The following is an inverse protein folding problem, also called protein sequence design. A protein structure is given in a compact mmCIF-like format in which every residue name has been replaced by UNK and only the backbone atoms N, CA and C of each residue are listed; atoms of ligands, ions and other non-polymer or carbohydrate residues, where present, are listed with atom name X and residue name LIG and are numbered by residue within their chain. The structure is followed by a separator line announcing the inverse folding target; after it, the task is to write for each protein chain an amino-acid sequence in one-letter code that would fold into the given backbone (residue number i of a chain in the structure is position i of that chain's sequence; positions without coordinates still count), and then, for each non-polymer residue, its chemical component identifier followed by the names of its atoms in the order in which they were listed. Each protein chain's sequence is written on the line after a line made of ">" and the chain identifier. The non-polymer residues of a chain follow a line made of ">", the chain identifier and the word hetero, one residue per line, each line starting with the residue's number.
data_IF_456670549373
#
_entry.id   IF_456670549373
#
_cell.length_a   1.000
_cell.length_b   1.000
_cell.length_c   1.000
_cell.angle_alpha   90.00
_cell.angle_beta   90.00
_cell.angle_gamma   90.00
#
_symmetry.space_group_name_H-M   'P 1'
#
loop_
_entity.id
_entity.type
_entity.pdbx_description
1 polymer ?
#
# COMPACT_ATOMS: atom_id res chain seq x y z
N UNK A 1 -7.08 -7.45 -16.86
CA UNK A 1 -7.04 -8.77 -16.38
C UNK A 1 -5.56 -8.96 -16.49
N UNK A 2 -4.56 -8.58 -17.38
CA UNK A 2 -3.62 -8.31 -17.22
C UNK A 2 -2.78 -8.21 -15.97
N UNK A 3 -3.33 -6.92 -16.02
CA UNK A 3 -2.65 -6.35 -14.73
C UNK A 3 -2.91 -7.20 -13.33
N UNK A 4 -3.85 -8.23 -13.04
CA UNK A 4 -4.07 -8.56 -12.33
C UNK A 4 -3.38 -9.69 -12.20
N UNK A 5 -3.11 -10.97 -13.22
CA UNK A 5 -2.16 -11.85 -13.40
C UNK A 5 -0.59 -10.86 -12.96
N UNK A 6 -0.23 -10.11 -13.84
CA UNK A 6 1.22 -9.51 -12.94
C UNK A 6 1.15 -9.29 -11.48
N UNK A 7 0.08 -9.05 -10.99
CA UNK A 7 0.18 -9.03 -9.63
C UNK A 7 0.00 -9.89 -8.76
N UNK A 8 -0.80 -10.89 -9.17
CA UNK A 8 -0.80 -12.57 -8.79
C UNK A 8 0.54 -13.20 -8.54
N UNK A 9 1.44 -13.13 -9.99
CA UNK A 9 2.60 -13.97 -10.05
C UNK A 9 3.79 -12.92 -9.66
N UNK A 10 3.86 -11.43 -9.45
CA UNK A 10 4.79 -10.62 -8.57
C UNK A 10 4.54 -11.09 -7.14
N UNK A 11 3.38 -10.90 -6.75
CA UNK A 11 3.00 -11.81 -5.29
C UNK A 11 3.72 -13.05 -4.74
N UNK A 12 3.30 -13.72 -5.83
CA UNK A 12 4.33 -15.12 -5.68
C UNK A 12 5.88 -15.07 -5.35
N UNK A 13 6.04 -14.27 -6.15
CA UNK A 13 7.98 -13.92 -6.19
C UNK A 13 7.94 -13.60 -4.63
N UNK A 14 7.03 -12.72 -4.33
CA UNK A 14 7.46 -11.84 -3.27
C UNK A 14 7.60 -12.96 -1.61
N UNK A 15 6.50 -13.91 -1.63
CA UNK A 15 6.31 -15.10 -1.15
C UNK A 15 7.93 -15.80 -1.11
N UNK A 16 8.28 -15.78 -2.56
CA UNK A 16 9.62 -16.76 -2.62
C UNK A 16 10.17 -16.19 -2.04
N UNK A 17 10.49 -14.99 -1.91
CA UNK A 17 11.56 -14.05 -1.55
C UNK A 17 11.63 -14.20 -0.06
N UNK A 18 10.95 -13.73 0.67
CA UNK A 18 10.69 -14.20 2.53
C UNK A 18 11.04 -15.32 2.91
N UNK A 19 10.89 -16.42 1.97
CA UNK A 19 11.30 -17.96 2.46
C UNK A 19 12.64 -18.73 1.71
N UNK A 20 13.49 -18.03 1.48
CA UNK A 20 14.77 -17.86 0.71
C UNK A 20 15.53 -17.06 0.61
N UNK A 21 16.90 -17.75 0.53
CA UNK A 21 18.28 -16.40 0.68
C UNK A 21 18.00 -16.02 -1.35
N UNK A 22 17.43 -16.36 -1.89
CA UNK A 22 16.72 -15.73 -2.97
C UNK A 22 16.52 -13.97 -3.11
N UNK A 23 16.53 -13.46 -3.99
CA UNK A 23 16.45 -11.83 -4.28
C UNK A 23 16.48 -11.65 -5.24
N UNK A 24 15.06 -11.24 -5.81
CA UNK A 24 14.57 -10.44 -7.42
C UNK A 24 14.40 -8.90 -7.08
N UNK A 25 13.85 -8.39 -6.36
CA UNK A 25 13.49 -7.16 -5.72
C UNK A 25 14.85 -6.34 -5.59
N UNK A 26 14.79 -5.30 -6.61
CA UNK A 26 15.97 -3.97 -6.28
C UNK A 26 16.09 -3.68 -5.02
N UNK A 27 16.96 -2.47 -5.02
CA UNK A 27 16.74 -1.77 -3.76
C UNK A 27 16.45 0.05 -3.54
N UNK A 28 16.05 0.36 -4.98
CA UNK A 28 15.87 1.39 -5.40
C UNK A 28 13.82 1.66 -5.28
N UNK A 29 13.18 2.85 -4.70
CA UNK A 29 12.32 2.78 -4.83
C UNK A 29 11.19 2.20 -5.61
N UNK A 30 11.66 2.58 -7.00
CA UNK A 30 10.92 2.11 -8.38
C UNK A 30 11.24 0.62 -8.30
N UNK A 31 11.99 -0.25 -7.55
CA UNK A 31 11.99 -1.70 -7.70
C UNK A 31 11.19 -2.25 -6.31
N UNK A 32 10.37 -1.39 -5.74
CA UNK A 32 9.23 -2.00 -4.98
C UNK A 32 7.99 -2.25 -5.28
N UNK A 33 8.15 -3.69 -4.96
CA UNK A 33 6.87 -4.53 -5.77
C UNK A 33 5.51 -3.57 -5.30
N UNK A 34 5.02 -3.54 -6.90
CA UNK A 34 3.64 -2.62 -7.24
C UNK A 34 3.30 -1.60 -6.99
N UNK A 35 5.16 -0.42 -6.52
CA UNK A 35 4.50 0.41 -6.23
C UNK A 35 3.97 1.53 -7.47
N UNK A 36 3.45 2.88 -7.22
CA UNK A 36 2.77 3.48 -7.74
C UNK A 36 2.98 5.10 -7.27
N UNK A 37 3.55 5.81 -7.31
CA UNK A 37 3.53 7.01 -6.74
C UNK A 37 1.62 7.79 -7.88
N UNK A 38 1.41 8.57 -6.46
CA UNK A 38 -0.01 8.96 -6.55
C UNK A 38 0.24 10.60 -7.03
N UNK A 39 0.58 11.10 -6.39
CA UNK A 39 1.56 12.66 -5.97
C UNK A 39 2.33 12.74 -5.58
N UNK A 40 3.27 14.54 -6.06
CA UNK A 40 4.71 13.99 -5.03
C UNK A 40 4.76 13.91 -3.65
N UNK A 41 3.58 14.04 -2.98
CA UNK A 41 3.50 13.41 -1.79
C UNK A 41 2.65 12.32 -1.09
N UNK A 42 2.32 11.62 -2.13
CA UNK A 42 1.55 10.53 -1.79
C UNK A 42 2.27 8.99 -2.63
N UNK A 43 2.59 8.10 -2.36
CA UNK A 43 3.15 6.58 -3.01
C UNK A 43 2.22 5.36 -2.52
N UNK A 44 2.14 4.49 -2.90
CA UNK A 44 1.09 3.47 -2.75
C UNK A 44 2.28 2.14 -3.27
N UNK A 45 2.32 1.17 -2.65
CA UNK A 45 3.20 0.06 -2.95
C UNK A 45 2.40 -1.46 -2.46
N UNK A 46 2.96 -2.35 -2.95
CA UNK A 46 3.30 -3.54 -2.14
C UNK A 46 4.33 -4.10 -0.91
N UNK A 47 4.30 -4.46 -0.58
CA UNK A 47 5.21 -5.02 1.12
C UNK A 47 6.94 -4.13 0.70
N UNK A 48 7.64 -3.32 1.04
CA UNK A 48 8.51 -2.96 0.98
C UNK A 48 9.38 -4.02 1.96
N UNK A 49 10.63 -4.15 1.28
CA UNK A 49 11.49 -4.76 2.33
C UNK A 49 12.57 -4.03 2.85
N UNK A 50 13.21 -4.44 4.16
CA UNK A 50 14.02 -3.66 4.96
C UNK A 50 14.83 -2.79 4.65
N UNK A 51 15.27 -3.26 3.28
CA UNK A 51 16.38 -1.83 2.76
C UNK A 51 15.39 -1.03 1.80
N UNK A 52 14.49 -1.66 1.05
CA UNK A 52 13.53 -0.33 0.77
C UNK A 52 13.20 0.76 1.11
N UNK A 53 12.81 0.14 2.82
CA UNK A 53 12.51 1.31 3.95
C UNK A 53 13.69 2.44 3.98
N UNK A 54 14.77 2.14 3.28
CA UNK A 54 15.93 2.98 3.27
C UNK A 54 16.05 4.35 2.15
N UNK A 55 15.39 3.35 1.37
CA UNK A 55 15.18 4.25 0.26
C UNK A 55 13.79 5.24 -0.01
N UNK A 56 12.95 4.44 0.69
CA UNK A 56 11.53 5.59 1.21
C UNK A 56 11.89 6.30 1.82
N UNK A 57 12.68 6.55 3.04
CA UNK A 57 13.29 7.47 3.82
C UNK A 57 14.10 8.97 2.72
N UNK A 58 14.66 8.17 2.53
CA UNK A 58 15.96 9.14 1.38
C UNK A 58 14.91 10.09 0.49
N UNK A 59 14.12 9.19 -0.09
CA UNK A 59 13.41 9.95 -1.11
C UNK A 59 11.74 10.91 -0.06
N UNK A 60 12.27 11.70 0.97
CA UNK A 60 11.72 11.62 1.71
C UNK A 60 10.23 11.61 2.99
N UNK A 61 9.89 10.46 2.33
CA UNK A 61 8.63 10.47 3.08
C UNK A 61 8.78 9.98 4.28
N UNK A 62 7.98 10.24 5.73
CA UNK A 62 7.97 10.88 6.47
C UNK A 62 6.59 10.10 7.45
N UNK A 63 5.97 9.55 6.96
CA UNK A 63 4.97 8.97 7.61
C UNK A 63 4.60 7.36 6.55
N UNK A 64 4.82 6.23 7.18
CA UNK A 64 4.28 5.10 6.32
C UNK A 64 2.94 4.59 7.45
N UNK A 65 1.84 4.31 6.43
CA UNK A 65 0.46 3.87 6.47
C UNK A 65 0.37 2.16 6.12
N UNK A 66 0.68 1.08 7.07
CA UNK A 66 0.65 -0.02 6.83
C UNK A 66 -1.00 -0.83 7.02
N UNK A 67 -1.52 -1.19 5.86
CA UNK A 67 -2.48 -1.84 5.96
C UNK A 67 -2.70 -3.81 6.25
N UNK A 68 -1.89 -4.13 5.85
CA UNK A 68 -1.26 -5.67 5.89
C UNK A 68 -1.14 -6.05 7.64
N UNK A 69 -2.11 -7.34 7.97
CA UNK A 69 -1.83 -7.70 9.36
C UNK A 69 -0.40 -8.21 9.35
N UNK A 70 -0.44 -8.16 10.24
CA UNK A 70 1.05 -9.13 10.77
C UNK A 70 1.10 -10.55 10.54
N UNK A 71 1.99 -11.11 10.53
CA UNK A 71 2.25 -13.00 10.72
C UNK A 71 1.36 -13.34 9.83
N UNK A 72 1.30 -12.82 8.25
CA UNK A 72 0.26 -13.20 7.31
C UNK A 72 1.38 -12.98 5.95
N UNK A 73 0.83 -13.19 4.63
CA UNK A 73 1.37 -13.33 3.51
C UNK A 73 2.38 -12.81 3.33
N UNK A 74 3.52 -11.86 2.81
CA UNK A 74 4.30 -11.43 2.70
C UNK A 74 4.80 -9.99 3.89
N UNK A 75 4.01 -10.50 5.10
CA UNK A 75 4.53 -8.90 5.92
C UNK A 75 5.84 -8.97 6.47
N UNK A 76 6.55 -7.72 6.77
CA UNK A 76 7.63 -8.09 7.02
C UNK A 76 7.63 -7.82 8.88
N UNK A 77 8.75 -9.27 9.64
CA UNK A 77 8.74 -8.77 10.84
C UNK A 77 9.43 -7.65 11.26
N UNK A 78 9.04 -7.09 12.60
CA UNK A 78 9.63 -5.94 13.07
C UNK A 78 9.25 -4.57 11.92
N UNK A 79 8.34 -4.52 11.69
CA UNK A 79 8.55 -3.53 10.64
C UNK A 79 8.24 -2.11 10.73
N UNK A 80 7.51 -2.03 12.48
CA UNK A 80 7.00 -0.46 12.99
C UNK A 80 8.43 -0.16 13.71
N UNK A 81 9.17 -1.20 14.44
CA UNK A 81 10.46 -0.73 14.76
C UNK A 81 11.66 -0.64 14.11
N UNK A 82 11.70 -1.14 12.79
CA UNK A 82 12.29 -0.71 11.31
C UNK A 82 12.13 0.97 11.11
N UNK A 83 10.92 1.03 10.57
CA UNK A 83 10.44 1.92 10.48
C UNK A 83 10.36 2.99 11.25
N UNK A 84 10.10 3.28 12.49
CA UNK A 84 10.70 3.86 13.69
C UNK A 84 11.80 4.36 14.08
N UNK A 85 13.06 3.40 13.88
CA UNK A 85 14.48 3.76 13.79
C UNK A 85 14.75 4.38 12.31
N UNK A 86 14.27 4.60 11.44
CA UNK A 86 14.45 5.24 10.11
C UNK A 86 14.31 6.78 10.58
N UNK A 87 13.62 7.33 11.49
CA UNK A 87 12.90 8.45 11.81
C UNK A 87 11.67 8.50 11.29
N UNK A 88 11.00 7.66 10.64
CA UNK A 88 9.30 7.71 10.07
C UNK A 88 8.57 7.71 10.62
N UNK A 89 7.25 7.70 10.96
CA UNK A 89 5.87 7.55 11.75
C UNK A 89 5.48 6.60 10.95
N UNK A 90 5.17 5.41 11.97
CA UNK A 90 4.52 4.35 11.62
C UNK A 90 2.96 3.86 11.95
N UNK A 91 1.70 4.02 11.05
CA UNK A 91 0.66 3.86 11.25
C UNK A 91 0.12 2.52 11.01
N UNK A 92 -0.11 1.62 11.63
CA UNK A 92 -0.99 0.02 11.28
C UNK A 92 -2.70 0.30 11.35
N UNK A 93 -2.97 -0.22 10.43
CA UNK A 93 -4.03 -0.26 10.36
C UNK A 93 -4.72 -1.82 9.63
N UNK A 94 -4.59 -2.54 10.46
CA UNK A 94 -4.54 -4.15 9.66
C UNK A 94 -5.97 -4.31 8.97
N UNK A 95 -6.03 -4.58 7.92
CA UNK A 95 -7.30 -4.78 6.77
C UNK A 95 -6.83 -6.44 6.41
N UNK A 96 -8.42 -7.23 7.11
CA UNK A 96 -8.58 -8.24 6.60
C UNK A 96 -9.13 -8.64 4.97
N UNK A 97 -8.41 -9.14 3.90
CA UNK A 97 -8.76 -8.82 2.62
C UNK A 97 -9.97 -9.08 2.24
N UNK A 98 -10.58 -10.04 3.18
CA UNK A 98 -11.90 -10.49 2.30
C UNK A 98 -12.85 -10.13 3.04
N UNK A 99 -12.48 -8.71 4.36
CA UNK A 99 -13.56 -8.10 5.11
C UNK A 99 -13.30 -6.97 5.40
N UNK A 100 -12.75 -6.12 4.51
CA UNK A 100 -12.51 -4.66 4.73
C UNK A 100 -13.89 -3.55 5.15
N UNK A 101 -13.82 -3.29 6.31
CA UNK A 101 -14.95 -2.35 7.37
C UNK A 101 -15.11 -0.60 7.22
N UNK A 102 -16.11 -0.13 7.20
CA UNK A 102 -15.79 1.39 7.24
C UNK A 102 -15.27 1.61 8.35
N UNK A 103 -15.26 1.14 9.88
CA UNK A 103 -14.77 1.68 10.73
C UNK A 103 -12.43 1.60 10.24
N UNK A 104 -12.09 0.40 9.32
CA UNK A 104 -10.42 0.13 8.74
C UNK A 104 -11.17 2.13 8.08
N UNK A 105 -11.76 2.08 6.90
CA UNK A 105 -11.60 3.48 6.17
C UNK A 105 -11.69 4.86 6.85
N UNK A 106 -12.58 4.66 7.92
CA UNK A 106 -12.66 6.00 8.86
C UNK A 106 -11.47 6.23 9.37
N UNK A 107 -10.93 4.87 9.93
CA UNK A 107 -9.88 6.04 10.81
C UNK A 107 -8.57 5.88 9.67
N UNK A 108 -8.19 5.24 8.53
CA UNK A 108 -7.54 5.74 7.64
C UNK A 108 -7.62 6.73 6.57
N UNK A 109 -9.01 7.41 6.76
CA UNK A 109 -9.63 8.96 6.03
C UNK A 109 -9.13 9.67 7.16
N UNK A 110 -9.25 9.59 8.88
CA UNK A 110 -8.70 10.45 9.68
C UNK A 110 -7.51 10.40 9.43
N UNK A 111 -6.68 9.53 9.44
CA UNK A 111 -5.22 9.42 9.58
C UNK A 111 -4.45 10.69 8.17
N UNK A 112 -5.35 10.27 6.90
CA UNK A 112 -4.85 11.10 5.95
C UNK A 112 -5.13 12.65 5.67
N UNK A 113 -6.40 13.03 6.27
CA UNK A 113 -6.78 14.30 6.65
C UNK A 113 -5.90 15.01 7.43
N UNK A 114 -5.22 13.94 8.73
CA UNK A 114 -4.32 14.39 9.52
C UNK A 114 -2.80 14.78 8.97
N UNK A 115 -2.74 14.21 7.97
CA UNK A 115 -1.18 14.36 7.64
C UNK A 115 -0.85 14.72 6.21
N UNK A 116 -2.39 15.50 5.73
CA UNK A 116 -1.73 16.38 4.84
C UNK A 116 -0.73 17.45 4.21
N UNK A 117 -0.16 17.90 5.42
CA UNK A 117 1.28 18.38 4.95
C UNK A 117 2.42 17.56 4.71
N UNK A 118 2.06 16.39 4.99
CA UNK A 118 3.26 15.02 4.99
C UNK A 118 3.44 14.16 3.91
N UNK A 119 4.56 13.73 3.62
CA UNK A 119 4.86 13.03 2.33
C UNK A 119 4.81 11.52 3.16
N UNK A 120 3.58 10.54 2.55
CA UNK A 120 3.02 9.35 2.71
C UNK A 120 3.09 8.40 2.24
N UNK A 121 3.69 7.13 2.72
CA UNK A 121 3.74 6.10 1.94
C UNK A 121 2.97 5.06 2.27
N UNK A 122 1.94 5.08 1.96
CA UNK A 122 0.89 3.77 1.93
C UNK A 122 1.01 2.08 1.10
N UNK A 123 0.90 1.26 2.34
CA UNK A 123 1.52 -0.10 1.31
C UNK A 123 0.38 -1.30 1.87
N UNK A 124 0.50 -2.27 1.32
CA UNK A 124 -0.10 -3.86 1.92
C UNK A 124 0.79 -5.01 1.35
N UNK A 125 0.28 -6.35 1.32
CA UNK A 125 1.08 -7.52 0.69
C UNK A 125 1.47 -7.18 -0.76
N UNK A 126 0.61 -6.38 -1.71
CA UNK A 126 0.28 -6.35 -3.39
C UNK A 126 -0.16 -5.12 -3.78
N UNK A 127 -0.03 -4.04 -3.05
CA UNK A 127 -1.32 -2.36 -3.12
C UNK A 127 -2.59 -3.14 -3.65
N UNK A 128 -2.98 -4.17 -3.61
CA UNK A 128 -4.75 -4.42 -3.76
C UNK A 128 -5.12 -3.60 -2.85
N UNK A 129 -5.21 -3.74 -1.27
CA UNK A 129 -5.62 -2.53 -0.10
C UNK A 129 -5.42 -1.23 -0.28
N UNK A 130 -3.73 -1.05 -0.47
CA UNK A 130 -3.67 0.70 -0.37
C UNK A 130 -4.10 1.23 -1.33
N UNK A 131 -3.97 0.56 -2.61
CA UNK A 131 -5.14 1.34 -4.04
C UNK A 131 -6.31 1.31 -3.67
N UNK A 132 -6.77 0.36 -3.14
CA UNK A 132 -8.48 0.96 -3.12
C UNK A 132 -9.08 1.47 -1.77
N UNK A 133 -8.17 1.65 -1.00
CA UNK A 133 -8.14 2.61 0.31
C UNK A 133 -8.25 4.11 -0.29
N UNK A 134 -6.72 4.59 -1.00
CA UNK A 134 -6.66 5.50 -1.59
C UNK A 134 -8.08 6.24 -2.51
N UNK A 135 -8.65 4.81 -3.73
CA UNK A 135 -9.48 5.41 -4.21
C UNK A 135 -10.43 5.90 -3.63
N UNK A 136 -11.18 5.22 -2.50
CA UNK A 136 -12.02 5.17 -1.57
C UNK A 136 -11.98 6.88 -1.33
N UNK A 137 -10.81 7.43 -0.65
CA UNK A 137 -10.49 8.45 0.17
C UNK A 137 -10.83 9.56 -0.83
N UNK A 138 -10.12 8.97 -1.81
CA UNK A 138 -10.09 10.45 -3.20
C UNK A 138 -11.77 10.80 -3.28
N UNK A 139 -12.17 9.72 -3.97
CA UNK A 139 -13.82 10.04 -3.99
C UNK A 139 -14.53 10.30 -3.51
N UNK A 140 -14.21 9.59 -1.76
CA UNK A 140 -15.83 9.60 -0.92
C UNK A 140 -15.30 11.07 -0.07
N UNK A 141 -14.14 11.58 -0.15
CA UNK A 141 -13.69 12.66 1.21
C UNK A 141 -13.31 13.83 -0.04
N UNK A 142 -12.45 13.81 -0.56
CA UNK A 142 -11.79 14.39 -1.34
C UNK A 142 -12.79 14.94 -3.05
N UNK A 143 -13.85 14.44 -3.12
CA UNK A 143 -14.72 14.29 -4.23
C UNK A 143 -13.97 14.63 -5.74
N UNK A 144 -13.08 13.91 -5.33
CA UNK A 144 -12.43 13.73 -7.04
C UNK A 144 -13.55 12.94 -7.66
N UNK A 145 -13.74 12.84 -9.42
CA UNK A 145 -14.34 12.42 -10.24
C UNK A 145 -13.65 11.20 -10.17
N UNK A 146 -14.39 9.59 -9.75
CA UNK A 146 -14.48 8.56 -9.52
C UNK A 146 -14.15 7.65 -11.30
N UNK A 147 -14.06 8.09 -12.23
CA UNK A 147 -13.74 8.39 -13.79
C UNK A 147 -12.02 8.58 -13.64
N UNK A 148 -11.82 9.52 -13.44
CA UNK A 148 -10.48 9.37 -13.10
C UNK A 148 -9.17 9.05 -12.81
N UNK A 149 -9.80 8.78 -11.23
CA UNK A 149 -8.91 8.20 -10.08
C UNK A 149 -9.17 6.98 -10.32
N UNK A 150 -9.33 6.01 -10.67
CA UNK A 150 -10.02 4.86 -11.28
C UNK A 150 -8.88 3.64 -11.75
N UNK A 151 -8.28 4.92 -12.60
CA UNK A 151 -7.05 4.14 -13.21
C UNK A 151 -6.02 3.58 -12.93
N UNK A 152 -5.44 4.36 -11.77
CA UNK A 152 -4.53 4.16 -10.15
C UNK A 152 -4.87 2.76 -9.77
N UNK A 153 -5.77 2.56 -9.32
CA UNK A 153 -6.53 0.91 -9.16
C UNK A 153 -5.82 -0.15 -10.17
N UNK A 154 -6.22 0.43 -11.65
CA UNK A 154 -6.85 -0.55 -12.60
C UNK A 154 -5.04 -0.96 -13.19
N UNK A 155 -4.29 0.02 -12.58
CA UNK A 155 -2.99 -0.49 -12.84
C UNK A 155 -2.40 -1.95 -12.02
N UNK A 156 -2.91 -1.37 -10.92
CA UNK A 156 -2.27 -2.55 -9.98
C UNK A 156 -3.41 -3.90 -10.22
N UNK A 157 -4.62 -3.54 -10.00
CA UNK A 157 -5.64 -4.99 -10.55
C UNK A 157 -6.91 -4.58 -10.65
N UNK A 158 -8.34 -5.64 -10.69
CA UNK A 158 -8.89 -5.08 -11.33
C UNK A 158 -9.78 -5.76 -10.34
N UNK A 159 -11.02 -4.66 -9.09
CA UNK A 159 -11.23 -4.84 -8.17
C UNK A 159 -12.66 -6.03 -8.11
N UNK A 160 -12.83 -6.71 -7.32
CA UNK A 160 -13.77 -7.75 -7.02
C UNK A 160 -14.13 -7.85 -6.05
N UNK A 161 -15.74 -8.75 -5.79
CA UNK A 161 -16.33 -9.17 -4.77
C UNK A 161 -16.33 -8.19 -3.73
N UNK A 162 -15.69 -8.26 -2.75
CA UNK A 162 -16.08 -6.94 -1.36
C UNK A 162 -15.76 -6.11 -1.66
N UNK A 163 -14.43 -5.96 -2.49
CA UNK A 163 -13.84 -4.49 -2.64
C UNK A 163 -14.37 -3.62 -3.38
N UNK A 164 -15.46 -4.32 -4.78
CA UNK A 164 -16.31 -3.28 -5.24
C UNK A 164 -17.43 -2.49 -5.10
N UNK A 165 -17.96 -3.64 -3.59
CA UNK A 165 -19.07 -3.06 -2.75
C UNK A 165 -18.45 -1.93 -1.65
N UNK A 166 -17.14 -2.02 -1.36
CA UNK A 166 -16.36 -1.08 -0.31
C UNK A 166 -15.90 -0.23 -1.25
N UNK A 167 -15.71 0.19 -1.82
CA UNK A 167 -15.13 0.78 -3.20
C UNK A 167 -16.35 2.06 -3.99
N UNK A 168 -17.70 1.63 -3.53
CA UNK A 168 -18.25 2.25 -4.60
C UNK A 168 -17.91 2.11 -6.02
N UNK A 169 -17.47 0.88 -6.16
CA UNK A 169 -16.62 0.94 -7.99
C UNK A 169 -17.83 0.60 -8.61
#
# INVERSE_FOLDING_TARGET
>A
MLNTLKTTWGFLLTLIEKNSPLKFSGENLEDIYNYLPISETLSTSGQPTARQFCAIRDAGFTTVINLLPQGIENALDGEADLVTSLGMNYIHIPVAFFRPTDDNFNTFAAQMNRLQDEKIWVHCAANGRASAFIYRYRTAILKENPESVKWDVREIWEPFGVWKTFMNW
#
